data_IF_632483346357
#
_entry.id   IF_632483346357
#
_cell.length_a   1.000
_cell.length_b   1.000
_cell.length_c   1.000
_cell.angle_alpha   90.00
_cell.angle_beta   90.00
_cell.angle_gamma   90.00
#
_symmetry.space_group_name_H-M   'P 1'
#
loop_
_entity.id
_entity.type
_entity.pdbx_description
1 polymer ?
#
# COMPACT_ATOMS: atom_id res chain seq x y z
N UNK A 1 3.47 -15.49 19.56
CA UNK A 1 2.17 -14.74 19.92
C UNK A 1 1.72 -13.67 20.38
N UNK A 2 2.28 -12.89 21.11
CA UNK A 2 1.55 -11.53 21.28
C UNK A 2 1.43 -10.71 20.13
N UNK A 3 2.46 -10.84 19.14
CA UNK A 3 3.05 -10.16 18.32
C UNK A 3 1.42 -10.35 17.22
N UNK A 4 1.17 -11.66 16.97
CA UNK A 4 0.33 -11.83 15.92
C UNK A 4 -1.28 -11.92 16.41
N UNK A 5 -1.60 -11.78 17.77
CA UNK A 5 -2.63 -11.22 18.63
C UNK A 5 -3.09 -9.80 18.29
N UNK A 6 -1.86 -9.16 18.91
CA UNK A 6 -1.42 -7.29 18.47
C UNK A 6 -1.88 -7.26 16.83
N UNK A 7 -1.42 -7.71 16.17
CA UNK A 7 -1.62 -7.43 14.61
C UNK A 7 -3.38 -8.21 14.16
N UNK A 8 -3.35 -8.93 15.01
CA UNK A 8 -4.84 -9.67 14.50
C UNK A 8 -6.09 -8.20 15.48
N UNK A 9 -6.00 -7.72 16.62
CA UNK A 9 -6.43 -6.73 17.09
C UNK A 9 -6.64 -5.15 16.37
N UNK A 10 -5.18 -5.13 16.43
CA UNK A 10 -4.92 -4.09 15.23
C UNK A 10 -5.94 -3.98 13.96
N UNK A 11 -5.47 -5.10 12.88
CA UNK A 11 -6.64 -5.50 11.75
C UNK A 11 -8.06 -4.82 12.21
N UNK A 12 -8.64 -5.55 13.43
CA UNK A 12 -9.74 -5.11 13.75
C UNK A 12 -10.12 -3.70 13.83
N UNK A 13 -9.42 -2.98 14.47
CA UNK A 13 -9.21 -1.56 14.45
C UNK A 13 -8.82 -0.53 13.31
N UNK A 14 -8.58 -0.85 12.40
CA UNK A 14 -8.81 -0.34 11.18
C UNK A 14 -9.90 -0.95 10.70
N UNK A 15 -10.19 -1.94 10.72
CA UNK A 15 -11.86 -2.33 9.91
C UNK A 15 -12.89 -1.50 10.95
N UNK A 16 -12.83 -1.42 11.82
CA UNK A 16 -13.71 -0.36 12.39
C UNK A 16 -13.31 1.34 12.05
N UNK A 17 -12.54 1.81 12.58
CA UNK A 17 -11.94 3.28 12.83
C UNK A 17 -11.92 3.78 11.57
N UNK A 18 -10.82 3.12 10.34
CA UNK A 18 -9.70 3.12 9.74
C UNK A 18 -9.14 4.59 10.28
N UNK A 19 -8.92 5.54 9.11
CA UNK A 19 -8.49 6.97 9.35
C UNK A 19 -9.38 8.29 8.99
N UNK A 20 -10.09 8.40 10.11
CA UNK A 20 -11.34 9.42 10.20
C UNK A 20 -10.13 10.85 9.88
N UNK A 21 -10.68 11.77 9.44
CA UNK A 21 -10.33 12.83 8.43
C UNK A 21 -10.51 13.86 9.34
N UNK A 22 -8.73 14.21 9.32
CA UNK A 22 -8.26 15.58 10.35
C UNK A 22 -7.81 15.16 11.72
N UNK A 23 -7.69 14.21 11.63
CA UNK A 23 -6.96 13.15 13.34
C UNK A 23 -5.60 13.02 12.56
N UNK A 24 -4.96 13.42 13.93
CA UNK A 24 -3.42 13.37 13.45
C UNK A 24 -2.90 12.04 13.40
N UNK A 25 -1.57 11.52 12.41
CA UNK A 25 -1.75 10.07 12.11
C UNK A 25 -0.14 10.27 12.54
N UNK A 26 0.56 8.87 12.35
CA UNK A 26 1.79 8.93 12.45
C UNK A 26 2.39 9.00 11.03
N UNK A 27 2.02 8.58 10.00
CA UNK A 27 2.69 8.50 9.11
C UNK A 27 2.67 9.58 8.19
N UNK A 28 1.50 11.05 8.73
CA UNK A 28 1.38 12.22 8.60
C UNK A 28 3.09 12.48 8.86
N UNK A 29 3.30 12.74 9.95
CA UNK A 29 4.23 12.64 10.91
C UNK A 29 6.05 12.22 10.16
N UNK A 30 5.58 11.20 9.71
CA UNK A 30 6.57 10.45 8.64
C UNK A 30 7.41 11.14 7.35
N UNK A 31 5.64 11.65 6.79
CA UNK A 31 5.74 12.19 5.97
C UNK A 31 6.61 13.86 5.97
N UNK A 32 6.13 14.58 7.22
CA UNK A 32 6.61 15.43 7.46
C UNK A 32 8.29 15.54 7.94
N UNK A 33 8.72 14.28 8.66
CA UNK A 33 10.72 14.14 8.52
C UNK A 33 11.26 13.62 6.92
N UNK A 34 10.49 13.54 6.24
CA UNK A 34 10.54 13.05 4.97
C UNK A 34 10.82 14.46 4.15
N UNK A 35 9.99 15.56 4.24
CA UNK A 35 10.05 16.50 3.45
C UNK A 35 11.29 17.39 4.64
N UNK A 36 11.40 17.49 6.08
CA UNK A 36 12.33 18.30 6.57
C UNK A 36 13.96 17.49 6.11
N UNK A 37 13.90 16.22 5.93
CA UNK A 37 15.67 15.62 5.85
C UNK A 37 15.50 15.95 4.54
N UNK A 38 14.77 16.16 3.72
CA UNK A 38 15.40 16.34 2.41
C UNK A 38 15.98 17.61 1.98
N UNK A 39 15.12 18.55 2.35
CA UNK A 39 15.41 20.34 2.88
C UNK A 39 16.78 20.54 3.58
N UNK A 40 16.98 19.68 4.69
CA UNK A 40 18.37 19.83 5.31
C UNK A 40 19.48 18.71 4.37
N UNK A 41 19.34 18.02 4.03
CA UNK A 41 20.32 17.33 3.37
C UNK A 41 20.99 17.58 2.13
N UNK A 42 20.08 17.95 1.02
CA UNK A 42 19.86 19.20 0.18
C UNK A 42 21.24 20.28 0.28
N UNK A 43 20.89 20.11 1.17
CA UNK A 43 21.55 21.89 2.20
C UNK A 43 23.44 21.44 2.47
N UNK A 44 23.53 20.01 2.95
CA UNK A 44 24.56 19.70 3.50
C UNK A 44 25.25 18.98 2.76
N UNK A 45 24.71 18.23 1.64
CA UNK A 45 25.70 17.34 0.60
C UNK A 45 26.10 18.63 -0.16
N UNK A 46 26.84 18.18 -1.23
CA UNK A 46 27.25 19.07 -2.17
C UNK A 46 26.18 19.07 -3.55
N UNK A 47 26.22 19.84 -4.18
CA UNK A 47 25.30 20.20 -5.35
C UNK A 47 25.67 19.16 -6.53
N UNK A 48 24.90 17.85 -7.17
CA UNK A 48 25.15 17.67 -8.03
C UNK A 48 24.91 15.70 -8.21
N UNK A 49 25.26 15.02 -8.77
CA UNK A 49 25.09 13.37 -8.93
C UNK A 49 25.08 12.75 -7.68
N UNK A 50 26.18 13.05 -7.39
CA UNK A 50 27.10 12.13 -6.43
C UNK A 50 26.59 12.25 -5.14
N UNK A 51 26.67 13.78 -4.68
CA UNK A 51 26.14 14.40 -3.25
C UNK A 51 24.10 14.22 -3.21
N UNK A 52 23.49 14.02 -4.61
CA UNK A 52 22.32 13.94 -4.26
C UNK A 52 21.56 12.19 -3.70
N UNK A 53 22.55 11.32 -4.76
CA UNK A 53 22.83 9.78 -4.21
C UNK A 53 23.24 9.74 -3.20
N UNK A 54 24.09 10.48 -2.66
CA UNK A 54 24.82 10.11 -0.81
C UNK A 54 23.47 10.73 0.10
N UNK A 55 22.82 11.72 -0.33
CA UNK A 55 22.12 12.21 0.00
C UNK A 55 20.38 11.70 0.00
N UNK A 56 19.91 11.32 -0.65
CA UNK A 56 19.29 10.34 -0.59
C UNK A 56 19.45 8.72 -0.47
N UNK A 57 21.04 8.95 -0.21
CA UNK A 57 20.88 7.33 0.49
C UNK A 57 20.96 7.38 1.93
N UNK A 58 20.93 8.77 2.73
CA UNK A 58 21.57 8.92 3.83
C UNK A 58 19.39 9.02 4.49
N UNK A 59 19.43 9.57 3.51
CA UNK A 59 17.22 9.57 3.64
C UNK A 59 16.89 8.13 4.27
N UNK A 60 17.18 7.39 2.99
CA UNK A 60 16.84 6.13 3.16
C UNK A 60 17.15 5.04 3.99
N UNK A 61 18.14 5.17 4.52
CA UNK A 61 18.30 4.80 6.29
C UNK A 61 17.38 5.05 7.29
N UNK A 62 18.04 6.86 7.56
CA UNK A 62 17.79 7.36 8.61
C UNK A 62 15.89 7.49 8.85
N UNK A 63 15.36 7.81 7.63
CA UNK A 63 14.00 7.53 8.21
C UNK A 63 13.48 6.66 8.77
N UNK A 64 13.54 5.18 7.90
CA UNK A 64 13.17 4.05 9.00
C UNK A 64 13.51 3.84 9.86
N UNK A 65 14.90 4.13 10.27
CA UNK A 65 15.54 3.72 11.71
C UNK A 65 14.32 4.76 12.78
N UNK A 66 14.09 6.04 12.29
CA UNK A 66 13.79 7.01 13.16
C UNK A 66 12.45 6.67 13.78
N UNK A 67 11.45 5.95 12.59
CA UNK A 67 10.22 5.73 12.74
C UNK A 67 10.19 4.54 13.61
N UNK A 68 10.78 3.29 12.76
CA UNK A 68 11.05 2.03 14.03
C UNK A 68 11.75 2.16 15.52
N UNK A 69 12.75 3.32 15.77
CA UNK A 69 13.39 3.82 16.73
C UNK A 69 12.31 4.37 17.77
N UNK A 70 11.41 5.24 17.02
CA UNK A 70 10.38 5.40 17.81
C UNK A 70 9.21 5.13 18.24
N UNK A 71 8.92 4.16 17.37
CA UNK A 71 7.74 2.95 17.42
C UNK A 71 8.86 2.06 18.53
N UNK A 72 9.60 1.66 18.49
CA UNK A 72 10.43 1.05 19.59
C UNK A 72 10.57 1.39 21.37
N UNK A 73 10.59 2.86 21.24
CA UNK A 73 11.13 3.92 22.56
C UNK A 73 9.54 3.85 23.16
N UNK A 74 8.25 4.46 22.02
CA UNK A 74 6.98 4.11 22.98
C UNK A 74 6.67 2.89 23.61
N UNK A 75 6.46 1.75 22.86
CA UNK A 75 6.73 0.77 22.90
C UNK A 75 7.69 0.46 24.58
N UNK A 76 8.66 1.09 24.73
CA UNK A 76 9.47 0.50 25.90
C UNK A 76 9.19 1.59 27.37
N UNK A 77 8.67 2.82 26.47
CA UNK A 77 8.01 3.83 28.22
C UNK A 77 6.81 2.98 28.41
N UNK A 78 5.71 2.59 27.63
CA UNK A 78 4.72 2.29 27.74
C UNK A 78 5.16 0.51 28.59
N UNK A 79 5.68 -0.28 28.51
CA UNK A 79 6.47 -1.21 28.70
C UNK A 79 6.73 -1.09 30.58
N UNK A 80 7.51 -0.14 30.57
CA UNK A 80 7.75 0.52 32.33
C UNK A 80 6.97 1.06 32.99
N UNK A 81 5.75 1.27 32.45
CA UNK A 81 4.50 1.56 32.75
C UNK A 81 3.33 0.36 33.17
N UNK A 82 3.49 -0.25 32.56
CA UNK A 82 2.65 -1.80 32.66
C UNK A 82 2.79 -2.55 31.27
N UNK A 83 2.93 -3.79 31.67
CA UNK A 83 2.91 -5.17 30.53
C UNK A 83 1.69 -5.16 29.02
N UNK A 84 0.46 -4.41 30.09
CA UNK A 84 -0.56 -4.73 29.60
C UNK A 84 -0.97 -3.10 28.34
N UNK A 85 -0.23 -2.06 29.34
CA UNK A 85 -0.15 -0.67 28.67
C UNK A 85 0.62 -0.73 27.26
N UNK A 86 2.15 -1.69 27.57
CA UNK A 86 2.58 -1.85 26.02
C UNK A 86 1.66 -2.57 25.21
N UNK A 87 1.18 -3.92 25.32
CA UNK A 87 0.26 -4.27 24.53
C UNK A 87 -0.88 -3.48 24.05
N UNK A 88 -1.77 -2.69 24.68
CA UNK A 88 -2.73 -2.00 24.24
C UNK A 88 -2.22 -1.07 23.06
N UNK A 89 -0.81 -0.58 23.80
CA UNK A 89 -0.41 1.04 22.57
C UNK A 89 0.35 -0.29 21.31
N UNK A 90 0.67 -1.35 21.52
CA UNK A 90 0.88 -2.26 20.17
C UNK A 90 -0.12 -2.25 19.27
N UNK A 91 -1.44 -2.77 19.86
CA UNK A 91 -3.04 -3.10 19.26
C UNK A 91 -2.83 -1.52 18.19
N UNK A 92 -2.70 -0.31 18.84
CA UNK A 92 -3.41 1.04 18.22
C UNK A 92 -2.13 1.23 17.10
N UNK A 93 -0.66 1.14 17.62
CA UNK A 93 -0.05 1.12 16.29
C UNK A 93 -0.02 0.52 15.40
N UNK A 94 -0.50 -0.91 15.47
CA UNK A 94 -0.68 -2.15 14.29
C UNK A 94 -1.70 -2.13 13.40
N UNK A 95 -3.00 -0.98 14.04
CA UNK A 95 -4.01 -0.85 13.46
C UNK A 95 -3.53 0.92 12.71
N UNK A 96 -2.96 1.26 13.04
CA UNK A 96 -2.64 2.56 12.40
C UNK A 96 -1.71 2.72 11.43
N UNK A 97 -1.06 1.62 11.46
CA UNK A 97 0.22 0.87 10.20
C UNK A 97 -1.01 0.63 9.13
N UNK A 98 -1.82 -0.28 8.65
CA UNK A 98 -2.77 -0.67 7.96
C UNK A 98 -3.51 0.39 7.33
N UNK A 99 -4.09 0.32 6.48
CA UNK A 99 -5.12 1.03 5.47
C UNK A 99 -6.46 0.69 4.58
N UNK A 100 -6.42 -0.53 5.37
CA UNK A 100 -7.52 -1.49 3.91
C UNK A 100 -9.15 -0.39 4.55
N UNK A 101 -9.28 0.01 5.82
CA UNK A 101 -9.97 1.02 5.47
C UNK A 101 -10.23 2.31 5.05
N UNK A 102 -9.50 3.02 4.94
CA UNK A 102 -9.30 4.15 4.55
C UNK A 102 -9.34 4.28 2.68
N UNK A 103 -8.50 3.25 2.22
CA UNK A 103 -8.69 2.84 0.91
C UNK A 103 -9.85 2.66 0.66
N UNK A 104 -10.87 1.58 1.03
CA UNK A 104 -12.20 1.56 0.72
C UNK A 104 -12.81 2.68 0.55
N UNK A 105 -12.59 3.57 1.70
CA UNK A 105 -13.76 4.65 2.22
C UNK A 105 -12.94 6.06 1.24
N UNK A 106 -12.07 5.81 0.18
CA UNK A 106 -11.13 6.98 -0.46
C UNK A 106 -12.14 6.68 -1.65
N UNK A 107 -11.36 5.08 -2.43
CA UNK A 107 -12.16 4.74 -3.09
C UNK A 107 -13.86 4.65 -3.71
N UNK A 108 -14.54 4.62 -2.15
CA UNK A 108 -16.18 4.92 -1.91
C UNK A 108 -16.51 6.10 -2.91
N UNK A 109 -16.02 6.80 -2.37
CA UNK A 109 -16.26 8.70 -2.92
C UNK A 109 -15.56 8.45 -4.57
N UNK A 110 -15.12 7.89 -5.14
CA UNK A 110 -14.91 8.24 -6.62
C UNK A 110 -15.59 7.36 -6.98
N UNK A 111 -16.42 5.93 -6.19
CA UNK A 111 -17.79 5.57 -6.95
C UNK A 111 -19.09 6.27 -6.70
N UNK A 112 -19.33 6.40 -5.42
CA UNK A 112 -20.18 7.64 -5.29
C UNK A 112 -20.45 8.54 -6.54
N UNK A 113 -19.68 9.68 -6.98
CA UNK A 113 -19.38 10.32 -7.58
C UNK A 113 -19.72 10.14 -8.92
N UNK A 114 -19.28 8.83 -9.52
CA UNK A 114 -19.63 8.48 -10.87
C UNK A 114 -20.81 8.10 -10.79
N UNK A 115 -21.87 7.49 -9.89
CA UNK A 115 -22.92 7.12 -10.17
C UNK A 115 -24.05 8.06 -9.68
N UNK A 116 -23.32 9.43 -9.36
CA UNK A 116 -24.28 10.36 -8.91
C UNK A 116 -23.82 11.57 -10.62
N UNK A 117 -23.40 10.60 -11.45
CA UNK A 117 -22.90 11.54 -12.80
C UNK A 117 -22.32 12.86 -12.96
N UNK A 118 -21.28 12.90 -11.58
CA UNK A 118 -20.46 14.08 -11.15
C UNK A 118 -19.07 14.22 -11.56
N UNK A 119 -18.66 14.20 -13.03
CA UNK A 119 -17.75 13.47 -13.64
C UNK A 119 -16.53 14.78 -13.03
N UNK A 120 -16.88 16.14 -12.68
CA UNK A 120 -15.78 16.51 -11.87
C UNK A 120 -15.40 16.50 -10.75
N UNK A 121 -16.14 15.99 -9.66
CA UNK A 121 -16.13 15.47 -8.22
C UNK A 121 -15.56 14.28 -8.32
N UNK A 122 -15.83 13.23 -9.23
CA UNK A 122 -15.25 12.07 -9.23
C UNK A 122 -13.83 12.18 -10.06
N UNK A 123 -13.03 13.14 -10.67
CA UNK A 123 -11.50 14.01 -11.02
C UNK A 123 -11.32 14.00 -9.67
N UNK A 124 -11.79 14.86 -8.87
CA UNK A 124 -11.24 15.23 -7.81
C UNK A 124 -10.97 14.39 -6.70
N UNK A 125 -11.97 13.43 -6.32
CA UNK A 125 -12.37 12.50 -5.59
C UNK A 125 -11.23 11.73 -5.80
N UNK A 126 -10.53 10.92 -7.42
CA UNK A 126 -9.96 10.13 -7.66
C UNK A 126 -8.35 10.92 -7.48
N UNK A 127 -8.44 12.42 -7.90
CA UNK A 127 -6.80 12.74 -7.63
C UNK A 127 -6.46 12.44 -6.26
N UNK A 128 -7.10 12.76 -4.87
CA UNK A 128 -7.11 12.05 -4.15
C UNK A 128 -6.14 10.62 -3.72
N UNK A 129 -6.11 9.83 -4.62
CA UNK A 129 -6.21 8.49 -4.33
C UNK A 129 -5.09 7.85 -5.50
N UNK A 130 -4.66 8.77 -6.38
CA UNK A 130 -3.69 8.86 -7.36
C UNK A 130 -2.24 9.85 -7.72
N UNK A 131 -1.13 8.89 -8.43
CA UNK A 131 0.37 10.08 -8.29
C UNK A 131 0.21 10.50 -10.04
N UNK A 132 -1.25 10.65 -10.44
CA UNK A 132 -1.30 10.57 -11.92
C UNK A 132 -2.10 12.19 -12.17
N UNK A 133 -1.93 13.00 -13.62
CA UNK A 133 -2.95 13.90 -13.36
C UNK A 133 -4.33 13.26 -13.80
N UNK A 134 -4.68 13.89 -13.58
CA UNK A 134 -6.54 13.30 -13.44
C UNK A 134 -7.68 14.41 -14.24
N UNK A 135 -7.17 15.92 -14.60
CA UNK A 135 -7.72 16.30 -15.03
C UNK A 135 -8.30 15.95 -16.71
N UNK A 136 -7.55 15.67 -17.23
CA UNK A 136 -8.03 14.93 -19.03
C UNK A 136 -8.69 13.39 -18.69
N UNK A 137 -8.92 12.83 -17.61
CA UNK A 137 -9.40 11.19 -17.32
C UNK A 137 -10.56 11.43 -18.29
N UNK A 138 -10.92 10.22 -19.08
CA UNK A 138 -12.28 10.29 -19.04
C UNK A 138 -12.98 9.26 -18.13
N UNK A 139 -14.20 9.09 -18.17
CA UNK A 139 -15.25 8.31 -16.82
C UNK A 139 -14.72 6.91 -16.66
N UNK A 140 -14.18 6.04 -17.69
CA UNK A 140 -13.47 4.58 -17.98
C UNK A 140 -11.91 5.11 -17.10
N UNK A 141 -11.68 5.48 -18.11
CA UNK A 141 -10.17 6.09 -17.27
C UNK A 141 -9.84 6.11 -15.59
N UNK A 142 -11.08 7.25 -15.32
CA UNK A 142 -11.53 7.40 -13.72
C UNK A 142 -11.88 6.23 -13.26
N UNK A 143 -12.51 5.33 -13.43
CA UNK A 143 -12.65 3.72 -13.13
C UNK A 143 -11.68 3.40 -12.59
N UNK A 144 -10.73 3.00 -13.85
CA UNK A 144 -9.65 2.19 -13.88
C UNK A 144 -8.39 2.78 -13.02
N UNK A 145 -8.16 3.95 -12.61
CA UNK A 145 -7.43 4.47 -11.93
C UNK A 145 -7.81 4.03 -10.49
N UNK A 146 -9.13 4.19 -9.95
CA UNK A 146 -9.28 3.80 -8.95
C UNK A 146 -9.33 2.18 -8.54
N UNK A 147 -9.39 1.90 -9.65
CA UNK A 147 -9.74 0.06 -9.70
C UNK A 147 -7.96 -0.23 -9.03
N UNK A 148 -6.95 0.58 -10.22
CA UNK A 148 -5.59 0.13 -10.14
C UNK A 148 -5.06 1.03 -8.84
N UNK A 149 -5.34 1.98 -8.11
CA UNK A 149 -5.24 2.16 -6.90
C UNK A 149 -5.45 1.09 -5.65
N UNK A 150 -6.51 0.46 -6.23
CA UNK A 150 -7.03 0.02 -4.86
C UNK A 150 -6.26 -1.39 -4.98
N UNK A 151 -6.08 -1.72 -6.25
CA UNK A 151 -5.21 -3.28 -6.30
C UNK A 151 -3.80 -3.21 -6.10
N UNK A 152 -3.31 -2.04 -6.07
CA UNK A 152 -1.66 -1.71 -6.03
C UNK A 152 -1.51 -1.63 -4.30
N UNK A 153 -2.54 -0.85 -3.55
CA UNK A 153 -2.72 -0.46 -2.44
C UNK A 153 -2.99 -1.24 -1.65
N UNK A 154 -3.51 -2.28 -2.29
CA UNK A 154 -3.82 -3.71 -1.35
C UNK A 154 -2.51 -4.49 -0.82
N UNK A 155 -1.66 -4.25 -1.52
CA UNK A 155 -0.06 -4.74 -1.38
C UNK A 155 0.30 -3.64 -0.19
N UNK A 156 0.60 -2.50 -0.63
CA UNK A 156 1.40 -1.64 0.10
C UNK A 156 1.02 -0.76 1.58
N UNK A 157 -0.59 -1.01 1.23
CA UNK A 157 -1.49 -0.68 2.68
C UNK A 157 -2.11 -1.68 3.75
N UNK A 158 -1.93 -2.50 3.03
CA UNK A 158 -2.41 -3.67 3.72
C UNK A 158 -1.74 -5.36 4.15
N UNK A 159 -1.43 -5.91 2.49
CA UNK A 159 -0.61 -6.58 3.00
C UNK A 159 1.02 -7.00 3.26
N UNK A 160 1.46 -6.05 2.54
CA UNK A 160 3.30 -5.48 3.70
C UNK A 160 2.99 -5.15 4.74
N UNK A 161 2.62 -3.99 5.34
CA UNK A 161 2.11 -3.81 6.63
C UNK A 161 1.82 -5.03 7.80
N UNK A 162 0.78 -5.79 7.19
CA UNK A 162 0.69 -7.18 8.28
C UNK A 162 1.87 -8.23 7.81
N UNK A 163 2.45 -8.36 6.75
CA UNK A 163 3.55 -8.83 6.89
C UNK A 163 5.02 -8.63 7.77
N UNK A 164 5.08 -7.59 7.66
CA UNK A 164 6.23 -6.83 8.46
C UNK A 164 5.13 -6.77 10.39
N UNK A 165 4.47 -6.83 10.73
CA UNK A 165 3.59 -6.61 11.55
C UNK A 165 3.71 -7.83 12.18
N UNK A 166 3.31 -8.62 11.64
CA UNK A 166 3.69 -10.32 11.95
C UNK A 166 5.59 -10.92 12.32
N UNK A 167 6.34 -10.20 11.27
CA UNK A 167 7.68 -10.67 11.73
C UNK A 167 8.41 -9.86 12.57
N UNK A 168 7.75 -8.44 13.48
CA UNK A 168 8.33 -7.72 13.93
C UNK A 168 7.68 -6.51 14.79
N UNK A 169 6.15 -6.98 14.65
CA UNK A 169 5.29 -6.02 15.38
C UNK A 169 5.64 -4.28 14.51
N UNK A 170 5.09 -3.36 15.59
CA UNK A 170 4.69 -2.45 15.03
C UNK A 170 6.27 -1.48 14.71
N UNK A 171 7.44 -1.61 14.92
CA UNK A 171 8.45 -1.16 14.94
C UNK A 171 9.15 -1.61 13.38
N UNK A 172 8.94 -3.20 13.46
CA UNK A 172 8.87 -3.55 11.29
C UNK A 172 7.77 -2.22 10.77
N UNK A 173 7.17 -2.70 11.17
CA UNK A 173 5.54 -1.79 10.50
C UNK A 173 5.69 -0.59 10.15
N UNK A 174 6.76 0.65 11.17
CA UNK A 174 6.89 1.76 11.14
C UNK A 174 7.82 2.00 10.07
N UNK A 175 8.44 0.95 9.96
CA UNK A 175 9.84 1.19 9.18
C UNK A 175 9.35 1.02 7.87
N UNK A 176 9.03 0.09 7.49
CA UNK A 176 8.33 -0.38 6.25
C UNK A 176 7.36 0.51 5.96
N UNK A 177 6.41 1.31 6.54
CA UNK A 177 5.68 1.90 6.46
C UNK A 177 6.29 3.73 6.14
N UNK A 178 8.15 4.09 6.25
CA UNK A 178 8.91 4.71 6.50
C UNK A 178 9.14 4.80 5.32
N UNK A 179 9.67 3.25 4.41
CA UNK A 179 10.06 3.18 3.14
C UNK A 179 9.12 3.47 2.00
N UNK A 180 8.10 3.33 2.45
CA UNK A 180 6.20 3.53 1.16
C UNK A 180 6.54 4.55 1.65
N UNK A 181 6.35 5.66 2.50
CA UNK A 181 6.21 7.03 2.18
C UNK A 181 7.24 7.69 1.33
N UNK A 182 8.37 7.30 1.95
CA UNK A 182 9.83 7.85 0.98
C UNK A 182 9.31 7.56 -0.63
N UNK A 183 8.97 6.48 -1.21
CA UNK A 183 8.73 6.15 -2.24
C UNK A 183 7.45 7.14 -2.87
N UNK A 184 6.37 7.28 -2.33
CA UNK A 184 5.60 7.56 -2.15
C UNK A 184 5.88 9.29 -2.56
N UNK A 185 6.92 10.16 -2.02
CA UNK A 185 6.94 11.66 -1.70
C UNK A 185 8.68 11.40 -2.89
N UNK A 186 9.28 11.17 -3.18
CA UNK A 186 10.71 11.26 -3.77
C UNK A 186 11.08 10.35 -4.27
N UNK A 187 10.49 8.69 -4.60
CA UNK A 187 10.72 8.01 -5.38
C UNK A 187 10.37 8.36 -7.14
N UNK A 188 9.95 9.15 -7.55
CA UNK A 188 9.59 10.21 -8.59
C UNK A 188 10.89 10.12 -9.77
N UNK A 189 11.09 9.57 -11.14
CA UNK A 189 11.68 9.79 -12.13
C UNK A 189 11.46 11.11 -13.14
N UNK A 190 11.49 12.40 -12.10
CA UNK A 190 11.59 13.29 -12.53
C UNK A 190 13.06 13.80 -12.63
N UNK A 191 13.63 15.10 -12.85
CA UNK A 191 14.66 16.24 -12.75
C UNK A 191 15.02 16.29 -11.20
N UNK A 192 14.15 16.84 -10.52
CA UNK A 192 13.92 16.69 -9.07
C UNK A 192 14.58 15.60 -8.29
N UNK A 193 14.12 14.21 -8.24
CA UNK A 193 14.64 13.46 -7.57
C UNK A 193 15.31 11.95 -8.54
N UNK A 194 15.53 12.22 -9.64
CA UNK A 194 16.24 10.69 -10.48
C UNK A 194 17.14 10.75 -9.76
N UNK A 195 17.57 10.74 -9.02
CA UNK A 195 19.09 10.78 -8.06
C UNK A 195 19.13 10.90 -6.78
N UNK A 196 18.20 11.64 -5.97
CA UNK A 196 17.92 11.84 -4.95
C UNK A 196 17.05 10.58 -4.13
N UNK A 197 15.86 10.52 -5.23
CA UNK A 197 14.94 9.27 -4.68
C UNK A 197 14.98 8.26 -5.10
N UNK A 198 15.92 8.05 -5.66
CA UNK A 198 16.75 6.25 -6.38
C UNK A 198 17.13 5.43 -5.02
N UNK A 199 17.56 5.67 -4.11
CA UNK A 199 17.63 4.78 -2.89
C UNK A 199 16.28 4.27 -1.97
N UNK A 200 15.57 5.79 -2.05
CA UNK A 200 14.20 5.45 -1.67
C UNK A 200 13.19 4.24 -2.57
N UNK A 201 13.12 4.83 -3.77
CA UNK A 201 12.34 3.71 -4.63
C UNK A 201 13.05 2.23 -4.64
N UNK A 202 14.71 1.96 -4.82
CA UNK A 202 15.00 0.48 -4.45
C UNK A 202 14.58 0.40 -3.59
N UNK A 203 14.68 0.80 -1.99
CA UNK A 203 14.07 0.04 -1.21
C UNK A 203 13.03 -0.28 -1.14
N UNK A 204 12.04 0.90 -1.61
CA UNK A 204 10.47 -0.09 -1.53
C UNK A 204 10.64 -1.25 -2.40
N UNK A 205 10.88 -1.11 -3.80
CA UNK A 205 11.10 -2.22 -4.81
C UNK A 205 11.83 -3.79 -3.89
N UNK A 206 12.49 -3.95 -3.29
CA UNK A 206 13.03 -4.40 -2.21
C UNK A 206 12.41 -5.06 -1.33
N UNK A 207 11.71 -4.42 -0.09
CA UNK A 207 11.03 -4.60 1.09
C UNK A 207 9.91 -5.45 0.54
N UNK A 208 9.19 -5.05 -0.71
CA UNK A 208 7.56 -5.33 -1.18
C UNK A 208 7.79 -6.55 -1.68
N UNK A 209 9.52 -6.80 -2.29
CA UNK A 209 9.32 -8.09 -3.26
C UNK A 209 8.55 -9.22 -3.11
N UNK A 210 8.65 -9.61 -1.51
CA UNK A 210 7.88 -10.49 -1.05
C UNK A 210 6.39 -10.53 -0.74
N UNK A 211 5.73 -8.94 0.24
CA UNK A 211 4.37 -8.75 0.11
C UNK A 211 4.26 -8.46 -1.11
N UNK A 212 3.87 -8.04 -2.53
CA UNK A 212 3.48 -7.65 -3.23
C UNK A 212 3.39 -9.40 -4.14
N UNK A 213 3.93 -10.63 -4.39
CA UNK A 213 3.44 -11.56 -4.38
C UNK A 213 2.90 -12.26 -3.51
N UNK A 214 2.87 -12.33 -2.18
CA UNK A 214 1.70 -12.62 -1.49
C UNK A 214 0.10 -11.90 -1.79
N UNK A 215 0.16 -10.58 -1.75
CA UNK A 215 -0.95 -10.05 -1.72
C UNK A 215 -1.63 -10.61 -3.68
N UNK A 216 -0.81 -10.98 -4.85
CA UNK A 216 -1.28 -11.13 -5.42
C UNK A 216 -2.26 -12.21 -5.32
N UNK A 217 -1.63 -13.73 -4.91
CA UNK A 217 -1.45 -14.65 -4.14
C UNK A 217 -3.12 -14.90 -3.17
N UNK A 218 -3.31 -13.72 -2.52
CA UNK A 218 -4.50 -13.85 -1.71
C UNK A 218 -5.95 -12.81 -2.41
N UNK A 219 -5.58 -12.04 -3.53
CA UNK A 219 -6.00 -11.84 -4.62
C UNK A 219 -6.68 -12.60 -5.42
N UNK A 220 -6.15 -13.37 -5.98
CA UNK A 220 -6.55 -14.89 -6.72
C UNK A 220 -6.97 -15.28 -6.07
N UNK A 221 -6.71 -16.09 -4.79
CA UNK A 221 -7.49 -16.88 -4.01
C UNK A 221 -9.38 -16.31 -3.72
N UNK A 222 -9.04 -14.83 -3.60
CA UNK A 222 -10.39 -14.29 -3.22
C UNK A 222 -10.97 -14.25 -4.47
N UNK A 223 -10.23 -14.51 -5.86
CA UNK A 223 -11.10 -14.43 -6.62
C UNK A 223 -12.12 -15.89 -6.83
N UNK A 224 -11.18 -16.61 -6.40
CA UNK A 224 -12.01 -18.21 -6.37
C UNK A 224 -12.98 -18.69 -5.82
N UNK A 225 -12.91 -17.72 -4.36
CA UNK A 225 -14.02 -18.06 -3.45
C UNK A 225 -15.19 -16.93 -3.78
N UNK A 226 -15.25 -16.16 -4.34
CA UNK A 226 -16.05 -14.95 -4.49
C UNK A 226 -16.75 -14.68 -5.50
N UNK A 227 -18.37 -15.38 -5.51
CA UNK A 227 -18.63 -14.90 -6.58
C UNK A 227 -18.45 -13.98 -7.43
N UNK A 228 -18.62 -13.94 -9.03
CA UNK A 228 -18.75 -13.08 -10.10
C UNK A 228 -17.40 -12.54 -10.25
N UNK A 229 -16.44 -13.68 -9.65
CA UNK A 229 -15.06 -12.92 -10.25
C UNK A 229 -14.53 -14.02 -10.92
N UNK A 230 -13.62 -14.36 -11.96
CA UNK A 230 -12.61 -15.12 -12.48
C UNK A 230 -11.37 -15.37 -12.25
N UNK A 231 -11.54 -16.46 -11.10
CA UNK A 231 -10.22 -17.10 -10.32
C UNK A 231 -9.33 -17.69 -11.45
N UNK A 232 -9.62 -18.01 -12.57
CA UNK A 232 -8.69 -18.52 -14.08
C UNK A 232 -8.08 -17.53 -14.59
N UNK A 233 -8.69 -16.70 -14.85
CA UNK A 233 -8.17 -15.06 -15.04
C UNK A 233 -7.43 -14.50 -14.79
N UNK A 234 -7.19 -14.35 -13.26
CA UNK A 234 -6.69 -13.54 -12.06
C UNK A 234 -5.46 -14.41 -12.44
N UNK A 235 -5.28 -15.73 -12.59
CA UNK A 235 -4.30 -16.59 -12.62
C UNK A 235 -3.64 -16.22 -13.81
N UNK A 236 -3.93 -16.74 -15.26
CA UNK A 236 -3.96 -16.32 -16.28
C UNK A 236 -3.27 -14.87 -16.46
N UNK A 237 -3.72 -13.75 -16.17
CA UNK A 237 -3.04 -12.43 -16.41
C UNK A 237 -1.95 -12.34 -15.07
N UNK A 238 -2.49 -12.73 -14.03
CA UNK A 238 -0.85 -12.99 -13.17
C UNK A 238 0.20 -13.07 -13.81
N UNK A 239 0.36 -14.49 -14.09
CA UNK A 239 1.41 -15.20 -14.49
C UNK A 239 1.66 -14.43 -16.21
N UNK A 240 0.85 -13.92 -17.10
CA UNK A 240 1.07 -13.24 -18.07
C UNK A 240 1.99 -12.17 -17.66
N UNK A 241 1.07 -10.99 -16.89
CA UNK A 241 1.49 -9.50 -16.92
C UNK A 241 2.23 -8.69 -15.70
N UNK A 242 2.20 -9.89 -14.94
CA UNK A 242 2.85 -9.51 -13.31
C UNK A 242 4.19 -8.52 -13.59
N UNK A 243 4.54 -8.36 -14.63
CA UNK A 243 6.23 -7.80 -15.07
C UNK A 243 5.83 -6.47 -15.81
N UNK A 244 5.06 -5.84 -16.04
CA UNK A 244 4.35 -4.71 -17.01
C UNK A 244 4.85 -3.81 -16.40
N UNK A 245 4.93 -3.78 -15.51
CA UNK A 245 5.54 -2.60 -14.77
C UNK A 245 7.05 -2.22 -14.44
N UNK A 246 7.52 -0.87 -14.64
CA UNK A 246 9.49 -0.82 -14.21
C UNK A 246 9.67 -1.64 -12.80
N UNK A 247 8.59 -1.09 -11.95
CA UNK A 247 8.95 -1.65 -10.82
C UNK A 247 8.40 -3.15 -10.45
N UNK A 248 8.94 -4.22 -10.13
CA UNK A 248 8.98 -5.55 -9.81
C UNK A 248 7.67 -6.09 -9.27
N UNK A 249 6.91 -4.78 -8.44
CA UNK A 249 6.04 -4.78 -7.90
C UNK A 249 4.29 -4.55 -8.17
N UNK A 250 4.68 -3.03 -8.46
CA UNK A 250 3.34 -2.88 -8.68
C UNK A 250 2.50 -3.36 -9.54
N UNK A 251 2.54 -3.77 -10.84
CA UNK A 251 1.73 -5.42 -11.75
C UNK A 251 1.48 -6.57 -10.74
N UNK A 252 1.70 -6.69 -9.61
CA UNK A 252 1.62 -7.93 -9.20
C UNK A 252 -0.18 -8.04 -8.66
N UNK A 253 -0.57 -7.00 -8.07
CA UNK A 253 -2.34 -6.61 -7.55
C UNK A 253 -3.17 -5.91 -8.96
N UNK A 254 -2.41 -5.73 -9.62
CA UNK A 254 -2.78 -5.16 -10.96
C UNK A 254 -3.47 -5.65 -12.00
N UNK A 255 -2.33 -6.69 -12.31
CA UNK A 255 -2.40 -8.25 -12.79
C UNK A 255 -3.51 -9.15 -12.19
N UNK A 256 -3.65 -9.72 -11.15
CA UNK A 256 -4.48 -10.69 -10.48
C UNK A 256 -6.38 -9.67 -10.17
N UNK A 257 -6.17 -8.68 -9.84
CA UNK A 257 -7.37 -7.48 -10.25
C UNK A 257 -8.26 -7.64 -11.70
N UNK A 258 -6.89 -7.11 -12.58
CA UNK A 258 -7.92 -7.22 -14.37
C UNK A 258 -8.42 -8.62 -14.80
N UNK A 259 -7.47 -9.61 -14.50
CA UNK A 259 -7.97 -10.76 -14.70
C UNK A 259 -9.03 -11.74 -13.69
N UNK A 260 -9.00 -11.06 -12.46
CA UNK A 260 -10.60 -11.05 -11.87
C UNK A 260 -11.54 -10.74 -12.35
N UNK A 261 -11.28 -9.60 -12.61
CA UNK A 261 -12.67 -8.33 -13.26
C UNK A 261 -12.95 -9.06 -14.45
N UNK A 262 -11.88 -9.18 -15.45
CA UNK A 262 -12.25 -9.54 -16.92
C UNK A 262 -11.82 -7.93 -17.79
N UNK A 263 -11.01 -6.76 -17.06
CA UNK A 263 -11.00 -6.13 -17.58
C UNK A 263 -9.57 -5.78 -18.18
N UNK A 264 -9.38 -4.55 -18.57
CA UNK A 264 -8.32 -4.17 -19.09
C UNK A 264 -7.87 -2.73 -17.71
N UNK A 265 -6.48 -2.62 -17.32
CA UNK A 265 -5.82 -1.63 -16.60
C UNK A 265 -4.67 -1.14 -17.24
N UNK A 266 -3.92 -0.46 -16.12
CA UNK A 266 -2.94 0.37 -17.06
C UNK A 266 -2.98 1.00 -18.10
N UNK A 267 -1.83 1.25 -19.10
CA UNK A 267 -1.61 1.85 -20.27
C UNK A 267 -1.07 3.46 -20.29
N UNK A 268 -2.00 4.37 -21.55
CA UNK A 268 -0.60 5.83 -21.53
C UNK A 268 -1.66 5.99 -20.75
N UNK A 269 -0.76 6.79 -19.34
CA UNK A 269 -1.33 7.77 -18.53
C UNK A 269 0.01 9.47 -18.09
N UNK A 270 -1.11 10.76 -18.00
CA UNK A 270 -0.25 11.93 -17.95
C UNK A 270 0.25 12.17 -16.88
N UNK A 271 1.91 12.11 -16.34
CA UNK A 271 2.27 12.36 -15.42
C UNK A 271 3.29 14.04 -15.48
N UNK A 272 2.60 15.00 -14.42
CA UNK A 272 3.10 16.60 -14.72
C UNK A 272 2.99 17.05 -16.30
N UNK A 273 2.05 16.92 -16.78
CA UNK A 273 1.71 17.34 -18.30
C UNK A 273 2.45 16.54 -19.26
N UNK A 274 3.33 15.33 -19.06
CA UNK A 274 3.82 14.81 -20.12
C UNK A 274 3.25 13.02 -19.58
N UNK A 275 2.67 12.75 -21.31
CA UNK A 275 2.47 11.39 -21.76
C UNK A 275 3.43 10.46 -21.28
N UNK A 276 3.21 9.59 -20.79
CA UNK A 276 3.29 8.23 -20.57
C UNK A 276 2.60 7.22 -20.72
N UNK A 277 3.35 6.27 -22.00
CA UNK A 277 3.44 4.85 -22.05
C UNK A 277 3.83 3.99 -21.46
N UNK A 278 3.02 3.21 -21.30
CA UNK A 278 3.22 2.09 -20.31
C UNK A 278 2.23 0.94 -21.09
N UNK A 279 2.60 -0.25 -20.80
CA UNK A 279 2.13 -1.47 -21.31
C UNK A 279 0.83 -1.29 -20.30
N UNK A 280 -0.40 -1.83 -21.46
CA UNK A 280 -1.63 -2.48 -20.67
C UNK A 280 -1.43 -3.85 -19.89
N UNK A 281 -2.67 -4.19 -18.87
CA UNK A 281 -2.88 -4.99 -18.29
C UNK A 281 -3.95 -5.28 -18.37
N UNK A 282 -3.89 -7.07 -18.25
CA UNK A 282 -5.47 -7.77 -18.56
C UNK A 282 -5.61 -8.15 -19.83
N UNK A 283 -6.86 -8.71 -20.41
CA UNK A 283 -7.54 -8.99 -21.53
C UNK A 283 -8.90 -7.51 -21.20
N UNK A 284 -9.27 -7.24 -22.43
CA UNK A 284 -10.50 -6.28 -22.53
C UNK A 284 -11.73 -7.51 -22.94
N UNK A 285 -12.22 -8.11 -22.07
CA UNK A 285 -13.81 -9.23 -22.24
C UNK A 285 -14.64 -8.07 -22.26
N UNK A 286 -14.54 -7.06 -21.34
CA UNK A 286 -15.49 -5.94 -21.51
C UNK A 286 -14.97 -4.87 -20.87
N UNK A 287 -15.76 -3.63 -20.66
CA UNK A 287 -15.71 -2.10 -20.36
C UNK A 287 -15.87 -2.63 -18.79
N UNK A 288 -14.28 -1.53 -18.83
CA UNK A 288 -14.38 -1.01 -16.93
C UNK A 288 -15.91 -0.17 -17.12
N UNK A 289 -16.34 -0.96 -15.17
CA UNK A 289 -17.96 0.02 -14.96
C UNK A 289 -17.74 0.69 -13.53
N UNK A 290 -17.97 1.06 -13.23
CA UNK A 290 -17.88 1.89 -12.04
C UNK A 290 -18.40 1.09 -10.26
N UNK A 291 -19.10 0.21 -11.08
CA UNK A 291 -19.04 -1.15 -10.19
C UNK A 291 -17.92 -1.73 -9.89
N UNK A 292 -17.15 -1.88 -10.62
CA UNK A 292 -15.45 -3.09 -10.19
C UNK A 292 -14.54 -1.92 -9.08
N UNK A 293 -15.16 -0.46 -9.09
CA UNK A 293 -14.31 -0.23 -7.41
C UNK A 293 -14.87 -0.90 -6.24
N UNK A 294 -16.08 -1.05 -6.44
CA UNK A 294 -16.81 -1.95 -5.43
C UNK A 294 -16.38 -3.16 -5.44
N UNK A 295 -16.16 -3.90 -6.32
CA UNK A 295 -15.75 -5.06 -6.70
C UNK A 295 -14.10 -5.51 -6.67
N UNK A 296 -13.19 -4.30 -6.67
CA UNK A 296 -11.85 -4.71 -6.71
C UNK A 296 -11.57 -4.00 -4.92
N UNK A 297 -12.43 -3.44 -4.32
CA UNK A 297 -12.79 -3.41 -2.82
C UNK A 297 -13.67 -5.11 -2.01
N UNK A 298 -14.02 -5.77 -2.33
CA UNK A 298 -14.30 -6.64 -2.29
C UNK A 298 -13.37 -8.06 -2.16
N UNK A 299 -12.43 -7.79 -3.83
CA UNK A 299 -11.19 -9.14 -3.62
C UNK A 299 -9.91 -8.08 -2.55
N UNK A 300 -9.62 -6.73 -2.21
CA UNK A 300 -8.94 -6.41 -1.24
C UNK A 300 -9.46 -7.09 -0.05
N UNK A 301 -10.80 -6.74 0.34
CA UNK A 301 -11.36 -6.90 1.56
C UNK A 301 -11.01 -8.64 1.75
N UNK A 302 -11.78 -9.67 1.15
CA UNK A 302 -10.99 -10.77 1.39
C UNK A 302 -9.70 -11.57 1.30
N UNK A 303 -8.62 -10.52 0.25
CA UNK A 303 -7.73 -11.19 0.50
C UNK A 303 -7.08 -10.64 1.46
N UNK A 304 -7.71 -9.59 2.01
CA UNK A 304 -6.34 -9.12 3.36
C UNK A 304 -7.20 -9.92 4.49
N UNK A 305 -8.60 -10.76 4.72
CA UNK A 305 -8.98 -11.78 5.64
C UNK A 305 -8.19 -12.38 5.77
N UNK A 306 -7.93 -13.31 4.70
CA UNK A 306 -7.23 -14.12 3.93
C UNK A 306 -5.28 -14.53 4.79
N UNK A 307 -5.15 -13.02 4.59
CA UNK A 307 -3.53 -12.55 4.77
C UNK A 307 -3.43 -12.55 6.37
N UNK A 308 -4.86 -12.19 7.16
CA UNK A 308 -4.59 -12.09 8.60
C UNK A 308 -4.69 -13.25 8.82
N UNK A 309 -5.55 -14.51 8.12
CA UNK A 309 -5.73 -15.60 9.34
C UNK A 309 -4.82 -16.42 8.68
N UNK A 310 -3.57 -16.60 7.40
CA UNK A 310 -2.57 -17.02 7.30
C UNK A 310 -1.78 -16.50 8.06
N UNK A 311 -1.70 -15.24 8.38
CA UNK A 311 -0.80 -15.14 9.25
C UNK A 311 -0.85 -15.57 11.07
N UNK A 312 -1.80 -15.16 11.60
CA UNK A 312 -2.23 -16.12 12.73
C UNK A 312 -2.30 -17.72 12.38
N UNK A 313 -2.45 -18.22 11.61
CA UNK A 313 -2.53 -19.86 11.86
C UNK A 313 -0.61 -20.24 11.75
N UNK A 314 0.05 -18.98 11.12
CA UNK A 314 1.73 -19.33 11.37
C UNK A 314 2.43 -19.04 12.17
N UNK A 315 1.80 -18.37 12.62
CA UNK A 315 2.25 -17.41 13.94
C UNK A 315 1.79 -17.72 15.60
N UNK A 316 0.41 -18.41 15.78
CA UNK A 316 -0.12 -19.22 16.77
C UNK A 316 0.07 -20.81 16.92
N UNK A 317 0.04 -21.26 15.47
CA UNK A 317 -0.52 -22.80 15.95
C UNK A 317 0.90 -23.92 16.35
N UNK A 318 1.81 -23.44 16.29
CA UNK A 318 3.43 -24.14 16.67
C UNK A 318 2.88 -24.11 18.57
N UNK A 319 2.22 -22.65 18.68
CA UNK A 319 2.39 -22.47 20.75
C UNK A 319 0.98 -23.75 21.10
N UNK A 320 -0.17 -23.55 20.18
CA UNK A 320 -1.17 -24.25 20.45
C UNK A 320 -0.91 -25.63 20.42
N UNK A 321 -0.04 -26.58 19.34
CA UNK A 321 0.30 -27.64 19.65
C UNK A 321 0.62 -28.07 20.71
N UNK A 322 1.93 -26.92 21.25
CA UNK A 322 2.68 -27.32 22.17
C UNK A 322 2.03 -27.39 23.45
N UNK A 323 0.78 -26.27 23.55
CA UNK A 323 0.09 -26.66 25.02
C UNK A 323 -0.78 -27.82 24.97
N UNK A 324 -1.04 -28.42 23.67
CA UNK A 324 -2.13 -29.72 23.74
C UNK A 324 -1.34 -30.60 24.02
N UNK A 325 0.13 -31.00 24.39
CA UNK A 325 1.38 -31.65 24.69
C UNK A 325 1.31 -32.59 25.90
#
# INVERSE_FOLDING_TARGET
MELAIAAGIGFLLDQWIGDPEGWWHPIRAIGWLVGRMERLLRRVFPAGKAGELAAGGVLAVLVPVAAGGAAAAVLAVAGRIHPAARFLVMCVMDGQILAAKSLKTESAKVYDALKDKEAEKARQAVSRIVGRDTERLSEEGIIKAAVETVAENTSDGVIAPLFYLFLGGPVLGFAYKAVNTMDSMVGYKNETYLYFGRAAAKSDDFVNLVPARLAAFFLIGAAWLLPGFDGRGAWRIWCRDRHCHKSPNSAQGEAACAGALGIELAGPAWYFGVLHEKPVIGDRTRKAAAEDIVRVNRLMTAGSWMALAAGLVVFLAPALIDALQ
#
